data_IF_195616296826
#
_entry.id   IF_195616296826
#
_cell.length_a   1.000
_cell.length_b   1.000
_cell.length_c   1.000
_cell.angle_alpha   90.00
_cell.angle_beta   90.00
_cell.angle_gamma   90.00
#
_symmetry.space_group_name_H-M   'P 1'
#
loop_
_entity.id
_entity.type
_entity.pdbx_description
1 polymer ?
#
# COMPACT_ATOMS: atom_id res chain seq x y z
N UNK A 1 16.74 -17.65 -1.17
CA UNK A 1 15.55 -17.20 -2.08
C UNK A 1 16.24 -16.41 -3.12
N UNK A 2 16.12 -17.10 -4.70
CA UNK A 2 15.89 -15.82 -5.83
C UNK A 2 15.32 -14.89 -5.36
N UNK A 3 15.61 -13.58 -5.42
CA UNK A 3 14.98 -12.37 -4.81
C UNK A 3 14.49 -12.00 -6.32
N UNK A 4 14.92 -12.00 -7.27
CA UNK A 4 14.18 -11.52 -8.88
C UNK A 4 13.25 -13.09 -8.95
N UNK A 5 13.32 -14.40 -8.37
CA UNK A 5 12.52 -14.86 -8.92
C UNK A 5 11.02 -14.47 -7.36
N UNK A 6 11.65 -14.76 -6.62
CA UNK A 6 9.89 -13.92 -5.99
C UNK A 6 9.31 -12.52 -6.40
N UNK A 7 9.88 -11.86 -6.57
CA UNK A 7 9.33 -10.49 -6.82
C UNK A 7 8.28 -10.83 -8.50
N UNK A 8 8.73 -11.84 -9.43
CA UNK A 8 8.49 -11.98 -10.58
C UNK A 8 6.94 -12.96 -10.05
N UNK A 9 7.37 -14.05 -9.17
CA UNK A 9 5.95 -14.73 -8.75
C UNK A 9 4.79 -13.71 -8.43
N UNK A 10 5.20 -12.29 -7.16
CA UNK A 10 4.63 -11.77 -6.82
C UNK A 10 3.45 -10.70 -7.62
N UNK A 11 4.40 -10.87 -8.66
CA UNK A 11 3.93 -9.60 -9.92
C UNK A 11 2.85 -10.56 -11.10
N UNK A 12 3.38 -11.88 -10.78
CA UNK A 12 2.35 -12.77 -11.81
C UNK A 12 0.53 -12.72 -11.21
N UNK A 13 1.00 -13.05 -9.83
CA UNK A 13 -0.02 -13.32 -8.90
C UNK A 13 -0.88 -12.44 -8.83
N UNK A 14 -0.56 -10.82 -8.71
CA UNK A 14 -1.30 -10.00 -8.89
C UNK A 14 -1.59 -9.65 -10.60
N UNK A 15 -0.79 -9.86 -11.08
CA UNK A 15 -1.54 -10.13 -13.08
C UNK A 15 -2.65 -10.85 -13.23
N UNK A 16 -2.47 -11.92 -12.60
CA UNK A 16 -3.75 -12.86 -12.44
C UNK A 16 -5.40 -12.81 -11.55
N UNK A 17 -4.90 -12.06 -10.53
CA UNK A 17 -6.15 -10.86 -9.69
C UNK A 17 -6.60 -10.19 -11.10
N UNK A 18 -5.75 -9.33 -11.52
CA UNK A 18 -6.78 -8.27 -12.43
C UNK A 18 -7.19 -9.08 -13.66
N UNK A 19 -7.01 -9.94 -14.66
CA UNK A 19 -7.37 -10.55 -15.35
C UNK A 19 -8.76 -11.75 -14.99
N UNK A 20 -8.86 -11.80 -13.77
CA UNK A 20 -9.73 -12.69 -13.13
C UNK A 20 -10.84 -11.27 -12.96
N UNK A 21 -10.52 -9.96 -12.61
CA UNK A 21 -11.40 -8.73 -12.37
C UNK A 21 -11.98 -8.61 -13.72
N UNK A 22 -11.26 -8.32 -14.74
CA UNK A 22 -11.56 -8.28 -16.30
C UNK A 22 -12.62 -9.17 -16.78
N UNK A 23 -12.16 -10.24 -16.23
CA UNK A 23 -13.15 -11.40 -16.75
C UNK A 23 -14.86 -11.33 -16.23
N UNK A 24 -14.50 -10.78 -15.18
CA UNK A 24 -15.63 -10.89 -13.81
C UNK A 24 -16.49 -9.25 -13.76
N UNK A 25 -17.08 -8.25 -14.63
CA UNK A 25 -17.19 -7.04 -14.37
C UNK A 25 -17.66 -6.29 -13.19
N UNK A 26 -18.83 -7.83 -12.74
CA UNK A 26 -19.48 -7.14 -11.29
C UNK A 26 -18.27 -7.11 -10.23
N UNK A 27 -17.33 -8.48 -10.11
CA UNK A 27 -16.33 -8.56 -8.88
C UNK A 27 -15.52 -6.87 -9.41
N UNK A 28 -14.47 -7.28 -10.94
CA UNK A 28 -13.70 -6.02 -10.95
C UNK A 28 -14.39 -4.54 -10.46
N UNK A 29 -16.23 -3.57 -10.61
CA UNK A 29 -16.22 -2.92 -10.08
C UNK A 29 -16.53 -3.09 -8.50
N UNK A 30 -16.93 -4.38 -8.02
CA UNK A 30 -16.74 -4.10 -6.14
C UNK A 30 -15.17 -4.10 -5.72
N UNK A 31 -14.66 -4.67 -6.25
CA UNK A 31 -13.11 -4.50 -5.67
C UNK A 31 -12.26 -2.86 -6.26
N UNK A 32 -13.20 -2.28 -7.39
CA UNK A 32 -12.77 -1.15 -7.37
C UNK A 32 -13.44 0.06 -6.15
N UNK A 33 -14.47 -0.30 -5.98
CA UNK A 33 -15.48 0.26 -4.69
C UNK A 33 -14.95 -0.01 -3.46
N UNK A 34 -14.44 -1.17 -3.01
CA UNK A 34 -13.72 -1.87 -2.07
C UNK A 34 -12.55 -0.75 -1.85
N UNK A 35 -11.44 -0.61 -2.74
CA UNK A 35 -10.15 -0.03 -2.83
C UNK A 35 -10.40 1.85 -2.77
N UNK A 36 -11.22 2.39 -3.73
CA UNK A 36 -11.95 4.19 -3.21
C UNK A 36 -12.52 4.08 -2.06
N UNK A 37 -13.45 3.35 -1.10
CA UNK A 37 -13.40 3.33 -0.01
C UNK A 37 -12.23 3.35 1.06
N UNK A 38 -11.34 2.35 0.78
CA UNK A 38 -10.31 2.29 1.61
C UNK A 38 -9.17 3.56 1.39
N UNK A 39 -8.98 4.09 0.24
CA UNK A 39 -8.34 5.22 0.03
C UNK A 39 -9.00 6.28 0.60
N UNK A 40 -10.49 6.65 0.96
CA UNK A 40 -10.60 7.64 1.45
C UNK A 40 -10.49 7.59 2.85
N UNK A 41 -11.07 6.27 3.53
CA UNK A 41 -10.85 6.26 5.11
C UNK A 41 -9.26 6.44 5.47
N UNK A 42 -8.73 6.31 4.32
CA UNK A 42 -6.86 6.37 4.46
C UNK A 42 -6.61 8.14 4.56
N UNK A 43 -7.53 8.73 3.91
CA UNK A 43 -7.72 10.23 3.63
C UNK A 43 -7.89 11.12 5.16
N UNK A 44 -9.28 10.47 5.51
CA UNK A 44 -9.75 11.06 6.69
C UNK A 44 -8.58 10.21 7.75
N UNK A 45 -8.54 8.97 8.34
CA UNK A 45 -7.28 8.34 9.15
C UNK A 45 -6.43 8.87 9.22
N UNK A 46 -5.75 10.34 8.62
CA UNK A 46 -4.17 10.77 8.30
C UNK A 46 -4.66 11.96 7.97
N UNK A 47 -5.39 12.54 8.14
CA UNK A 47 -6.07 14.01 7.97
C UNK A 47 -5.03 15.21 8.16
N UNK A 48 -4.65 15.07 9.67
CA UNK A 48 -3.85 15.68 10.88
C UNK A 48 -2.27 14.87 9.97
N UNK A 49 -2.10 14.41 9.40
CA UNK A 49 -0.67 13.91 9.22
C UNK A 49 -0.53 14.36 7.73
N UNK A 50 -1.25 14.57 6.91
CA UNK A 50 -1.45 15.50 5.73
C UNK A 50 -1.53 16.64 6.04
N UNK A 51 -1.36 17.54 6.91
CA UNK A 51 -1.40 18.59 7.12
C UNK A 51 -0.58 19.08 8.13
N UNK A 52 0.25 18.45 8.11
CA UNK A 52 1.61 18.32 8.97
C UNK A 52 2.80 18.49 8.42
N UNK A 53 3.26 20.02 7.95
CA UNK A 53 4.46 20.16 7.87
C UNK A 53 5.54 19.05 8.12
N UNK A 54 5.55 18.38 8.89
CA UNK A 54 6.73 17.18 9.20
C UNK A 54 6.66 15.82 8.32
N UNK A 55 5.29 15.83 8.74
CA UNK A 55 4.40 14.30 7.86
C UNK A 55 4.02 14.54 7.15
N UNK A 56 3.73 15.41 6.59
CA UNK A 56 2.68 15.38 5.30
C UNK A 56 3.40 15.16 4.38
N UNK A 57 4.70 15.65 3.56
CA UNK A 57 4.93 14.61 2.55
C UNK A 57 5.02 13.21 2.37
N UNK A 58 5.29 12.82 3.48
CA UNK A 58 5.25 10.73 3.90
C UNK A 58 3.44 10.26 3.49
N UNK A 59 2.79 10.96 4.06
CA UNK A 59 1.60 10.65 4.67
C UNK A 59 0.93 10.89 2.56
N UNK A 60 1.20 12.20 2.20
CA UNK A 60 0.80 12.56 0.82
C UNK A 60 1.30 11.16 0.21
N UNK A 61 2.40 10.89 -0.01
CA UNK A 61 3.52 10.14 -0.80
C UNK A 61 2.74 8.68 -0.92
N UNK A 62 2.33 7.95 0.69
CA UNK A 62 1.67 6.82 0.83
C UNK A 62 0.48 6.70 0.17
N UNK A 63 -0.80 7.78 0.74
CA UNK A 63 -1.61 7.75 -0.49
C UNK A 63 -1.59 7.85 -1.64
N UNK A 64 -1.02 8.84 -2.28
CA UNK A 64 -0.76 9.03 -3.57
C UNK A 64 -0.37 7.79 -4.57
N UNK A 65 0.91 7.00 -4.04
CA UNK A 65 1.54 6.16 -4.70
C UNK A 65 1.53 4.84 -4.21
N UNK A 66 1.14 4.23 -2.97
CA UNK A 66 0.93 3.25 -2.63
C UNK A 66 -0.83 2.80 -2.43
N UNK A 67 -1.13 3.49 -1.53
CA UNK A 67 -2.67 3.66 -1.07
C UNK A 67 -3.85 3.51 -2.25
N UNK A 68 -3.59 4.46 -3.21
CA UNK A 68 -4.58 5.32 -4.38
C UNK A 68 -5.69 4.08 -4.97
N UNK A 69 -6.30 4.87 -5.65
CA UNK A 69 -7.31 3.81 -6.75
C UNK A 69 -6.90 4.08 -7.91
N UNK A 70 -5.81 4.45 -8.11
CA UNK A 70 -4.99 4.89 -9.50
C UNK A 70 -4.29 3.45 -10.02
N UNK A 71 -4.62 3.62 -11.73
CA UNK A 71 -4.00 2.29 -12.10
C UNK A 71 -2.29 2.37 -12.11
N UNK A 72 -1.92 1.39 -11.66
CA UNK A 72 -0.49 0.82 -11.05
C UNK A 72 0.26 0.06 -11.95
N UNK A 73 -0.87 -0.25 -13.20
CA UNK A 73 -0.09 -1.87 -13.73
C UNK A 73 0.90 -1.44 -14.78
N UNK A 74 0.88 -0.42 -14.82
CA UNK A 74 2.41 0.02 -16.08
C UNK A 74 3.82 -0.16 -14.72
N UNK A 75 3.96 0.48 -13.90
CA UNK A 75 4.64 -0.14 -12.72
C UNK A 75 4.70 -1.34 -12.46
N UNK A 76 3.73 -2.05 -12.12
CA UNK A 76 4.33 -3.43 -11.68
C UNK A 76 5.09 -4.08 -13.02
N UNK A 77 4.61 -3.81 -14.14
CA UNK A 77 4.99 -4.58 -15.07
C UNK A 77 6.47 -4.35 -15.51
N UNK A 78 6.84 -2.70 -15.11
CA UNK A 78 8.03 -2.51 -15.32
C UNK A 78 8.98 -3.01 -13.89
N UNK A 79 8.09 -3.28 -12.30
CA UNK A 79 8.88 -3.93 -11.43
C UNK A 79 9.36 -5.37 -11.48
N UNK A 80 8.51 -6.12 -12.24
CA UNK A 80 8.89 -7.32 -12.54
C UNK A 80 9.61 -7.71 -13.95
N UNK A 81 9.78 -6.54 -14.72
CA UNK A 81 10.94 -6.98 -15.35
C UNK A 81 11.99 -6.14 -15.30
N UNK A 82 12.28 -5.35 -13.56
CA UNK A 82 13.72 -5.16 -13.70
C UNK A 82 14.18 -6.20 -12.43
N UNK A 83 13.72 -7.00 -12.20
CA UNK A 83 13.78 -8.09 -10.96
C UNK A 83 14.83 -8.56 -10.89
N UNK A 84 15.75 -8.72 -12.06
CA UNK A 84 17.45 -9.31 -12.59
C UNK A 84 17.88 -8.55 -12.22
N UNK A 85 17.99 -7.25 -12.76
CA UNK A 85 18.78 -5.97 -12.65
C UNK A 85 18.80 -5.81 -11.02
N UNK A 86 17.72 -5.52 -10.26
CA UNK A 86 17.66 -5.04 -8.86
C UNK A 86 18.50 -6.49 -7.82
N UNK A 87 18.36 -7.29 -8.32
CA UNK A 87 19.14 -8.44 -7.47
C UNK A 87 21.01 -8.43 -8.16
N UNK A 88 21.30 -7.93 -9.43
CA UNK A 88 22.37 -8.18 -9.81
C UNK A 88 23.11 -6.25 -9.91
N UNK A 89 22.52 -5.25 -9.55
CA UNK A 89 23.18 -3.88 -9.36
C UNK A 89 22.59 -3.41 -8.60
N UNK A 90 21.39 -3.76 -7.58
CA UNK A 90 21.71 -2.84 -6.06
C UNK A 90 22.08 -3.87 -4.90
N UNK A 91 22.23 -3.08 -3.95
CA UNK A 91 23.16 -3.53 -2.70
C UNK A 91 22.26 -4.39 -2.15
N UNK A 92 22.25 -5.41 -1.53
CA UNK A 92 21.62 -6.55 -0.79
C UNK A 92 20.38 -5.85 0.25
N UNK A 93 20.10 -4.44 1.04
CA UNK A 93 19.30 -4.22 1.53
C UNK A 93 18.25 -3.85 0.69
N UNK A 94 18.85 -2.96 -0.45
CA UNK A 94 17.81 -2.54 -1.36
C UNK A 94 16.96 -3.76 -2.29
N UNK A 95 17.54 -4.81 -2.44
CA UNK A 95 17.11 -5.88 -3.12
C UNK A 95 16.19 -6.68 -1.92
N UNK A 96 16.19 -6.54 -0.76
CA UNK A 96 15.62 -7.32 0.18
C UNK A 96 14.60 -5.85 0.61
N UNK A 97 14.82 -4.92 0.63
CA UNK A 97 12.96 -4.20 0.16
C UNK A 97 12.16 -4.34 -0.51
N UNK A 98 12.46 -4.26 -2.27
CA UNK A 98 12.29 -4.60 -3.08
C UNK A 98 11.19 -6.19 -2.92
N UNK A 99 11.47 -6.89 -2.09
CA UNK A 99 10.99 -8.06 -2.16
C UNK A 99 10.16 -7.86 -1.20
N UNK A 100 10.58 -7.24 -0.41
CA UNK A 100 9.21 -6.86 1.04
C UNK A 100 8.27 -6.18 0.09
N UNK A 101 8.12 -5.21 -0.76
CA UNK A 101 7.33 -3.88 -1.39
C UNK A 101 6.53 -5.15 -2.26
N UNK A 102 7.31 -6.28 -3.11
CA UNK A 102 6.58 -7.29 -4.16
C UNK A 102 5.35 -7.88 -3.03
N UNK A 103 6.11 -8.44 -1.94
CA UNK A 103 5.17 -9.67 -1.38
C UNK A 103 4.15 -8.45 -0.49
N UNK A 104 4.52 -7.78 -0.11
CA UNK A 104 3.05 -6.77 0.69
C UNK A 104 2.13 -6.64 -0.30
N UNK A 105 2.20 -6.22 -1.79
CA UNK A 105 1.97 -5.73 -2.57
C UNK A 105 0.80 -6.92 -3.37
N UNK A 106 1.30 -7.84 -3.53
CA UNK A 106 0.58 -8.97 -3.58
C UNK A 106 -0.48 -9.55 -2.55
N UNK A 107 0.08 -9.91 -1.31
CA UNK A 107 -1.00 -9.82 -0.24
C UNK A 107 -2.12 -8.89 -0.23
N UNK A 108 -1.53 -7.48 -0.51
CA UNK A 108 -2.73 -6.28 -0.48
C UNK A 108 -3.67 -6.94 -1.68
N UNK A 109 -3.17 -6.84 -2.93
CA UNK A 109 -4.44 -7.55 -4.04
C UNK A 109 -5.18 -8.45 -3.69
N UNK A 110 -4.49 -9.55 -2.96
CA UNK A 110 -5.25 -10.83 -2.80
C UNK A 110 -6.38 -10.28 -1.76
N UNK A 111 -5.99 -9.56 -0.35
CA UNK A 111 -7.28 -9.30 0.43
C UNK A 111 -8.53 -8.20 0.06
N UNK A 112 -7.67 -6.96 -1.46
CA UNK A 112 -8.69 -6.62 -1.62
C UNK A 112 -9.82 -7.04 -2.96
N UNK A 113 -9.38 -8.28 -3.26
CA UNK A 113 -10.11 -9.56 -4.07
C UNK A 113 -11.13 -10.23 -3.60
N UNK A 114 -10.64 -11.02 -1.79
CA UNK A 114 -11.58 -11.13 -1.02
C UNK A 114 -12.52 -10.32 -0.38
N UNK A 115 -12.30 -9.12 -0.19
CA UNK A 115 -12.67 -8.44 0.09
C UNK A 115 -14.15 -7.48 -0.83
N UNK A 116 -13.90 -7.40 -2.38
CA UNK A 116 -14.56 -7.89 -3.21
C UNK A 116 -15.88 -8.75 -3.22
N UNK A 117 -15.26 -10.14 -3.38
CA UNK A 117 -16.06 -11.18 -3.26
C UNK A 117 -17.42 -11.06 -2.30
N UNK A 118 -16.54 -10.93 -0.72
CA UNK A 118 -17.47 -10.43 0.09
C UNK A 118 -18.22 -9.11 0.02
N UNK A 119 -18.29 -8.34 -0.60
CA UNK A 119 -18.67 -7.07 -1.22
C UNK A 119 -19.76 -7.40 -1.83
N UNK A 120 -19.71 -7.82 -2.62
CA UNK A 120 -21.08 -8.47 -3.93
C UNK A 120 -21.72 -9.76 -3.03
N UNK A 121 -21.58 -9.81 -2.14
CA UNK A 121 -22.71 -10.83 -1.15
C UNK A 121 -23.43 -9.78 0.10
N UNK A 122 -22.62 -8.84 0.38
CA UNK A 122 -23.49 -7.91 1.03
C UNK A 122 -23.93 -6.76 0.37
N UNK A 123 -24.23 -6.73 -0.74
CA UNK A 123 -25.16 -5.59 -1.45
C UNK A 123 -26.48 -5.44 -1.00
N UNK A 124 -27.04 -5.97 -0.63
CA UNK A 124 -28.79 -5.76 -0.46
C UNK A 124 -29.34 -5.61 0.83
N UNK A 125 -28.05 -6.29 1.47
CA UNK A 125 -28.62 -5.98 3.14
C UNK A 125 -27.93 -4.93 3.85
N UNK A 126 -26.99 -4.24 3.62
CA UNK A 126 -26.24 -2.94 3.68
C UNK A 126 -27.30 -0.95 3.98
N UNK A 127 -27.38 -1.12 4.92
CA UNK A 127 -28.19 0.24 4.77
C UNK A 127 -27.10 1.42 4.42
N UNK A 128 -25.77 1.48 4.92
CA UNK A 128 -24.79 1.91 4.08
C UNK A 128 -23.34 1.80 3.51
N UNK A 129 -22.48 2.90 3.17
CA UNK A 129 -21.48 2.09 2.76
C UNK A 129 -20.78 1.63 3.56
N UNK A 130 -20.80 2.11 5.18
CA UNK A 130 -19.76 1.88 6.00
C UNK A 130 -20.29 0.62 6.15
N UNK A 131 -21.37 0.35 6.36
CA UNK A 131 -21.87 -0.83 7.06
C UNK A 131 -21.49 -2.27 5.89
N UNK A 132 -22.01 -2.10 5.08
CA UNK A 132 -21.85 -2.95 3.58
C UNK A 132 -19.79 -3.18 4.18
N UNK A 133 -18.72 -2.08 3.99
CA UNK A 133 -17.42 -3.03 4.12
C UNK A 133 -16.85 -3.32 5.37
N UNK A 134 -17.76 -3.03 6.52
CA UNK A 134 -17.66 -3.69 7.63
C UNK A 134 -17.96 -5.20 7.76
N UNK A 135 -19.13 -5.38 7.14
CA UNK A 135 -19.81 -6.77 7.04
C UNK A 135 -19.10 -7.78 5.98
N UNK A 136 -18.34 -7.00 5.08
CA UNK A 136 -17.32 -7.64 3.91
C UNK A 136 -16.08 -7.88 4.44
N UNK A 137 -15.82 -7.22 5.67
CA UNK A 137 -14.46 -7.12 6.32
C UNK A 137 -14.56 -8.21 7.19
N UNK A 138 -15.69 -8.21 7.98
CA UNK A 138 -15.94 -9.72 9.18
C UNK A 138 -15.89 -10.75 8.16
N UNK A 139 -16.59 -11.00 7.03
CA UNK A 139 -17.24 -11.91 6.16
C UNK A 139 -15.59 -12.17 5.67
N UNK A 140 -14.46 -11.58 5.29
CA UNK A 140 -13.32 -12.36 5.20
C UNK A 140 -12.64 -12.29 6.11
N UNK A 141 -12.62 -12.14 7.37
CA UNK A 141 -11.95 -12.56 8.69
C UNK A 141 -10.82 -13.04 8.83
N UNK A 142 -9.81 -12.68 7.72
CA UNK A 142 -8.60 -12.76 7.89
C UNK A 142 -7.36 -11.80 8.88
N UNK A 143 -8.03 -11.46 10.13
CA UNK A 143 -6.94 -11.04 10.92
C UNK A 143 -5.79 -11.36 10.98
N UNK A 144 -5.42 -12.41 10.95
CA UNK A 144 -3.87 -12.79 10.81
C UNK A 144 -2.93 -12.53 9.50
N UNK A 145 -3.73 -11.92 8.68
CA UNK A 145 -2.96 -11.79 7.41
C UNK A 145 -3.08 -9.91 7.52
N UNK A 146 -4.10 -9.62 7.96
CA UNK A 146 -3.91 -8.04 8.05
C UNK A 146 -2.92 -7.57 9.15
N UNK A 147 -3.19 -8.06 10.11
CA UNK A 147 -1.62 -7.92 11.35
C UNK A 147 -0.31 -8.58 10.56
N UNK A 148 -0.28 -8.97 9.67
CA UNK A 148 0.79 -9.38 9.05
C UNK A 148 1.46 -8.38 7.72
N UNK A 149 0.23 -7.79 6.99
CA UNK A 149 0.18 -6.48 6.47
C UNK A 149 0.76 -5.52 6.98
N UNK A 150 0.63 -5.15 8.12
CA UNK A 150 0.59 -4.44 9.26
C UNK A 150 1.78 -4.33 9.69
N UNK A 151 2.93 -5.38 10.11
CA UNK A 151 4.13 -5.48 10.42
C UNK A 151 5.03 -5.44 9.28
N UNK A 152 4.39 -6.17 8.08
CA UNK A 152 5.60 -6.20 6.88
C UNK A 152 5.53 -4.32 6.19
N UNK A 153 4.31 -3.60 6.52
CA UNK A 153 4.12 -2.28 6.12
C UNK A 153 5.13 -1.24 7.19
N UNK A 154 5.09 -2.03 8.43
CA UNK A 154 6.00 -1.17 9.58
C UNK A 154 7.60 -1.48 9.26
N UNK A 155 7.87 -2.40 9.07
CA UNK A 155 9.36 -2.65 8.50
C UNK A 155 9.95 -2.15 7.39
N UNK A 156 8.76 -2.25 6.28
CA UNK A 156 9.56 -1.37 5.29
C UNK A 156 9.74 -0.27 5.29
N UNK A 157 8.78 0.68 5.96
CA UNK A 157 8.82 2.00 6.12
C UNK A 157 10.13 2.07 6.83
N UNK A 158 10.60 1.35 7.73
CA UNK A 158 12.16 0.97 8.85
C UNK A 158 13.30 0.95 7.87
N UNK A 159 13.28 -0.03 6.84
CA UNK A 159 14.11 0.01 5.72
C UNK A 159 14.29 0.59 5.18
N UNK A 160 13.25 1.76 4.33
CA UNK A 160 13.31 2.86 3.67
C UNK A 160 14.11 3.82 4.05
N UNK A 161 13.61 4.04 5.33
CA UNK A 161 14.52 5.05 6.12
C UNK A 161 16.17 4.93 6.12
N UNK A 162 16.40 3.44 6.60
CA UNK A 162 17.61 3.29 7.08
C UNK A 162 18.07 3.34 5.09
N UNK A 163 17.77 2.83 4.15
CA UNK A 163 18.13 3.05 2.54
C UNK A 163 18.30 4.63 2.15
N UNK A 164 17.32 5.47 2.78
CA UNK A 164 17.76 7.07 2.38
C UNK A 164 18.88 7.34 3.33
N UNK A 165 19.71 6.66 4.26
CA UNK A 165 20.94 7.33 4.85
C UNK A 165 22.18 6.30 4.00
N UNK A 166 22.05 5.61 3.40
CA UNK A 166 23.00 4.97 2.81
C UNK A 166 23.80 5.99 1.70
N UNK A 167 25.07 5.99 1.99
CA UNK A 167 26.22 6.74 1.27
C UNK A 167 25.76 6.01 -0.50
N UNK A 168 25.82 7.20 -1.18
CA UNK A 168 25.34 6.85 -2.62
C UNK A 168 24.77 6.78 -3.09
N UNK A 169 23.78 5.70 -2.43
CA UNK A 169 22.40 4.90 -3.35
C UNK A 169 21.58 6.17 -3.52
N UNK A 170 21.40 7.60 -3.31
CA UNK A 170 20.66 8.24 -4.08
C UNK A 170 21.44 9.17 -5.46
N UNK A 171 22.88 8.99 -5.26
CA UNK A 171 23.09 9.32 -6.66
C UNK A 171 23.17 8.05 -7.31
N UNK A 172 23.04 6.90 -7.36
CA UNK A 172 22.99 5.50 -7.88
C UNK A 172 21.47 5.73 -8.73
N UNK A 173 20.26 5.94 -7.86
CA UNK A 173 19.06 5.96 -8.21
C UNK A 173 18.96 7.11 -9.38
N UNK A 174 19.40 8.55 -8.84
CA UNK A 174 19.68 9.36 -10.27
C UNK A 174 19.95 9.15 -11.77
N UNK A 175 21.26 8.34 -11.38
CA UNK A 175 22.36 8.02 -12.82
C UNK A 175 21.30 6.78 -13.75
N UNK A 176 20.60 6.18 -12.73
CA UNK A 176 19.57 5.47 -13.08
C UNK A 176 18.62 6.07 -13.94
N UNK A 177 18.27 7.60 -14.09
CA UNK A 177 17.06 8.00 -14.28
C UNK A 177 17.07 7.94 -16.01
N UNK A 178 18.42 8.01 -16.82
CA UNK A 178 17.81 8.52 -18.20
C UNK A 178 17.89 7.18 -18.68
N UNK A 179 19.18 5.68 -18.21
CA UNK A 179 18.51 4.40 -18.92
C UNK A 179 17.25 4.08 -18.61
N UNK A 180 16.36 4.45 -17.80
CA UNK A 180 15.13 3.93 -17.21
C UNK A 180 14.21 4.60 -17.96
N UNK A 181 14.34 5.40 -18.48
CA UNK A 181 13.19 6.36 -19.51
C UNK A 181 13.75 6.02 -20.74
N UNK A 182 15.12 5.51 -20.98
CA UNK A 182 15.04 4.84 -22.54
C UNK A 182 14.50 3.24 -22.30
N UNK A 183 14.61 2.77 -21.65
CA UNK A 183 14.16 1.25 -21.99
C UNK A 183 12.87 1.21 -20.76
N UNK A 184 11.78 2.06 -21.15
CA UNK A 184 10.57 2.20 -20.61
C UNK A 184 9.79 2.12 -18.98
N UNK A 185 10.73 2.38 -18.75
CA UNK A 185 10.72 2.26 -16.90
C UNK A 185 10.42 3.76 -16.50
N UNK A 186 10.41 4.59 -16.99
CA UNK A 186 10.10 5.80 -16.38
C UNK A 186 9.10 6.13 -15.31
N UNK A 187 7.96 5.10 -15.07
CA UNK A 187 7.10 5.46 -14.03
C UNK A 187 7.58 4.78 -12.59
N UNK A 188 8.12 3.56 -13.38
CA UNK A 188 9.11 2.73 -11.49
C UNK A 188 9.79 4.08 -11.01
N UNK A 189 11.12 4.68 -11.76
CA UNK A 189 11.85 5.62 -11.93
C UNK A 189 11.43 6.63 -10.75
N UNK A 190 10.22 7.09 -11.28
CA UNK A 190 9.84 8.64 -10.65
C UNK A 190 9.67 8.09 -9.83
N UNK A 191 8.74 6.97 -9.11
CA UNK A 191 7.63 6.49 -7.78
C UNK A 191 9.22 6.28 -6.70
N UNK A 192 10.16 5.53 -7.35
CA UNK A 192 11.47 4.52 -6.56
C UNK A 192 12.04 6.29 -5.82
N UNK A 193 12.16 7.26 -7.09
CA UNK A 193 13.01 8.91 -6.48
C UNK A 193 12.14 9.17 -5.55
N UNK A 194 10.59 9.88 -5.67
CA UNK A 194 9.45 10.59 -5.13
C UNK A 194 9.76 9.78 -3.66
N UNK A 195 9.92 8.24 -3.45
CA UNK A 195 9.98 7.76 -2.50
C UNK A 195 10.82 7.93 -1.50
N UNK A 196 12.10 7.65 -2.13
CA UNK A 196 13.36 7.62 -1.51
C UNK A 196 13.60 9.17 -0.82
N UNK A 197 13.60 10.38 -1.90
CA UNK A 197 13.33 12.22 -1.56
C UNK A 197 12.02 12.33 -0.40
N UNK A 198 11.42 11.72 -0.32
CA UNK A 198 9.95 11.84 0.47
C UNK A 198 10.63 11.32 2.10
N UNK A 199 11.02 10.02 1.94
CA UNK A 199 11.48 9.34 3.14
C UNK A 199 13.05 10.00 3.76
N UNK A 200 13.84 10.79 2.75
CA UNK A 200 14.95 10.65 3.48
C UNK A 200 15.00 12.29 3.83
N UNK A 201 13.57 13.09 3.41
CA UNK A 201 13.55 13.97 4.57
C UNK A 201 13.21 13.56 5.54
N UNK A 202 12.19 12.70 5.75
CA UNK A 202 11.28 12.04 7.18
C UNK A 202 12.55 12.00 8.00
N UNK A 203 13.36 11.24 7.49
CA UNK A 203 14.37 10.81 8.58
C UNK A 203 15.65 11.46 8.82
N UNK A 204 15.33 12.70 8.28
CA UNK A 204 16.41 13.80 8.57
C UNK A 204 15.87 14.48 10.14
N UNK A 205 14.60 13.95 10.69
CA UNK A 205 14.16 14.55 11.71
C UNK A 205 14.48 13.52 12.98
N UNK A 206 15.12 14.16 13.96
CA UNK A 206 14.97 13.07 15.12
C UNK A 206 14.06 12.60 15.76
N UNK A 207 13.84 11.30 15.34
CA UNK A 207 12.57 10.45 15.83
C UNK A 207 11.25 10.32 14.56
N UNK A 208 11.18 11.10 13.76
CA UNK A 208 10.48 11.36 13.02
C UNK A 208 10.02 9.91 11.78
N UNK A 209 11.03 9.30 11.86
CA UNK A 209 10.38 7.92 10.83
C UNK A 209 9.71 7.32 12.25
N UNK A 210 10.14 6.87 13.44
CA UNK A 210 9.76 6.16 14.55
C UNK A 210 8.51 7.23 15.01
N UNK A 211 8.40 8.51 15.17
CA UNK A 211 6.82 8.42 15.51
C UNK A 211 5.74 8.54 14.22
N UNK A 212 5.99 8.18 13.10
CA UNK A 212 5.37 8.24 11.74
C UNK A 212 4.68 6.92 12.03
N UNK A 213 5.75 5.65 12.06
CA UNK A 213 5.28 4.50 12.26
C UNK A 213 4.58 4.04 13.58
N UNK A 214 5.31 4.56 14.19
CA UNK A 214 4.25 4.45 15.63
C UNK A 214 2.81 5.03 15.86
N UNK A 215 2.71 6.07 14.69
CA UNK A 215 1.29 6.58 14.58
C UNK A 215 0.39 5.58 13.61
N UNK A 216 1.27 5.40 12.59
CA UNK A 216 0.37 3.96 11.52
C UNK A 216 -0.40 2.84 12.30
N UNK A 217 1.00 2.36 13.52
CA UNK A 217 0.71 1.03 13.74
C UNK A 217 -0.74 1.13 14.82
N UNK A 218 -0.68 2.28 15.69
CA UNK A 218 -1.55 2.74 16.53
C UNK A 218 -3.07 2.70 15.74
N UNK A 219 -2.97 3.62 14.71
CA UNK A 219 -4.47 3.73 14.12
C UNK A 219 -4.83 2.68 13.55
N UNK A 220 -3.72 1.88 12.73
CA UNK A 220 -4.08 0.59 12.12
C UNK A 220 -4.86 -0.63 13.08
N UNK A 221 -3.85 -0.67 14.41
CA UNK A 221 -4.23 -1.42 15.21
C UNK A 221 -5.75 -1.14 15.89
N UNK A 222 -6.38 0.06 15.96
CA UNK A 222 -7.32 0.68 16.65
C UNK A 222 -8.71 0.24 15.55
N UNK A 223 -8.11 0.61 14.42
CA UNK A 223 -9.18 0.11 13.32
C UNK A 223 -9.28 -1.10 12.97
N UNK A 224 -8.31 -2.37 12.81
CA UNK A 224 -8.48 -3.59 12.88
C UNK A 224 -9.43 -4.28 13.84
N UNK A 225 -8.65 -3.75 15.21
CA UNK A 225 -10.11 -3.91 15.92
C UNK A 225 -11.72 -3.92 16.63
N UNK A 226 -11.66 -2.28 16.09
CA UNK A 226 -12.88 -1.82 15.71
C UNK A 226 -13.72 -2.54 14.33
N UNK A 227 -13.26 -2.92 13.57
CA UNK A 227 -13.72 -3.82 12.20
C UNK A 227 -14.41 -4.78 12.52
N UNK A 228 -13.31 -5.84 13.02
CA UNK A 228 -13.39 -6.77 13.76
C UNK A 228 -14.65 -7.34 15.21
N UNK A 229 -13.86 -6.58 16.22
CA UNK A 229 -14.59 -6.57 17.39
C UNK A 229 -15.86 -5.27 17.89
N UNK A 230 -15.98 -4.60 17.22
CA UNK A 230 -16.67 -3.62 18.09
C UNK A 230 -18.36 -3.79 17.53
N UNK A 231 -19.60 -3.24 18.20
CA UNK A 231 -20.60 -3.55 17.63
C UNK A 231 -20.66 -3.05 16.30
N UNK A 232 -21.43 -3.33 15.47
CA UNK A 232 -21.88 -2.93 14.12
C UNK A 232 -21.91 -2.09 14.39
N UNK A 233 -22.93 -0.94 15.07
CA UNK A 233 -23.59 0.48 15.10
C UNK A 233 -22.51 1.49 15.30
N UNK A 234 -21.64 1.04 16.53
CA UNK A 234 -20.53 1.91 17.10
C UNK A 234 -19.42 2.11 15.62
N UNK A 235 -19.00 1.10 15.22
CA UNK A 235 -18.11 0.42 13.57
C UNK A 235 -18.90 1.45 12.76
N UNK A 236 -19.96 1.34 11.89
CA UNK A 236 -20.74 2.08 11.26
C UNK A 236 -20.71 3.50 11.71
N UNK A 237 -21.10 4.17 12.36
CA UNK A 237 -20.69 5.12 12.70
C UNK A 237 -19.18 5.93 13.00
N UNK A 238 -17.94 5.19 13.47
CA UNK A 238 -17.23 5.71 13.49
C UNK A 238 -16.60 5.69 11.95
N UNK A 239 -16.49 4.67 10.94
CA UNK A 239 -16.28 4.85 9.73
C UNK A 239 -16.82 6.01 8.67
N UNK A 240 -17.84 5.92 9.03
CA UNK A 240 -18.86 7.39 8.25
C UNK A 240 -18.32 8.29 8.77
N UNK A 241 -17.84 8.57 10.16
CA UNK A 241 -16.94 9.89 10.89
C UNK A 241 -15.70 9.92 9.83
N UNK A 242 -15.12 8.77 9.72
CA UNK A 242 -13.72 8.63 8.88
C UNK A 242 -13.84 8.91 7.82
N UNK A 243 -14.78 8.50 7.07
CA UNK A 243 -15.40 8.96 5.70
C UNK A 243 -15.19 9.95 5.22
N UNK A 244 -16.24 10.69 6.10
CA UNK A 244 -16.55 12.28 6.57
C UNK A 244 -15.29 13.17 6.89
N UNK A 245 -14.53 12.76 6.83
CA UNK A 245 -12.97 13.50 6.88
C UNK A 245 -12.00 13.77 6.15
N UNK A 246 -12.49 13.00 4.38
CA UNK A 246 -11.52 12.95 3.56
C UNK A 246 -12.03 13.90 2.83
N UNK A 247 -12.65 14.58 2.92
CA UNK A 247 -13.15 15.63 1.82
C UNK A 247 -12.32 16.59 1.87
#
# INVERSE_FOLDING_TARGET
MDAAQTIRDCIADVTALRLHRTGDPALGAAVGSVKSLQAQRFRGTYADLMGSPAFGPAAQFFLEELYSDTDYTDRDLQFGRIAGTLQTMFPQPAVTTAVALAVLHAQTEELDQDMGRAWLVHEADAANVADRYTAAWRTVGQRHARQQQLQRVLAMGTDLARLTRTPGLRMMLRMMRGPANAAGMGALQKFLEAGFDTFGQLARQRGGVEQFLATIEQRERALMDQLFDADPVTCGTQLANTLGQAR
#
